data_IF_533401490191
#
_entry.id   IF_533401490191
#
_cell.length_a   1.000
_cell.length_b   1.000
_cell.length_c   1.000
_cell.angle_alpha   90.00
_cell.angle_beta   90.00
_cell.angle_gamma   90.00
#
_symmetry.space_group_name_H-M   'P 1'
#
loop_
_entity.id
_entity.type
_entity.pdbx_description
1 polymer ?
#
# COMPACT_ATOMS: atom_id res chain seq x y z
N UNK A 1 13.97 48.78 -5.49
CA UNK A 1 13.22 48.56 -6.73
C UNK A 1 12.79 47.36 -7.86
N UNK A 2 12.24 46.34 -6.89
CA UNK A 2 11.67 45.53 -7.99
C UNK A 2 10.29 45.48 -8.72
N UNK A 3 10.54 45.87 -9.79
CA UNK A 3 9.65 46.28 -10.75
C UNK A 3 9.01 44.57 -10.95
N UNK A 4 7.61 44.27 -10.61
CA UNK A 4 6.91 42.86 -10.68
C UNK A 4 5.81 43.42 -11.45
N UNK A 5 6.63 43.79 -13.07
CA UNK A 5 5.45 43.32 -14.60
C UNK A 5 4.39 42.19 -14.19
N UNK A 6 3.42 42.24 -13.45
CA UNK A 6 2.36 41.54 -13.65
C UNK A 6 1.39 41.65 -14.79
N UNK A 7 2.37 40.65 -16.15
CA UNK A 7 1.37 40.26 -17.30
C UNK A 7 0.18 39.66 -16.73
N UNK A 8 -1.09 40.15 -16.77
CA UNK A 8 -2.37 39.57 -16.44
C UNK A 8 -2.49 38.47 -17.44
N UNK A 9 -2.92 36.88 -16.61
CA UNK A 9 -2.84 35.67 -16.94
C UNK A 9 -4.16 36.11 -18.16
N UNK A 10 -4.40 35.75 -19.13
CA UNK A 10 -5.40 35.46 -20.00
C UNK A 10 -5.61 34.10 -19.81
N UNK A 11 -6.92 34.33 -18.72
CA UNK A 11 -7.39 32.80 -18.51
C UNK A 11 -8.58 32.20 -20.11
N UNK A 12 -8.52 31.23 -21.37
CA UNK A 12 -9.28 31.05 -22.01
C UNK A 12 -10.06 29.79 -21.59
N UNK A 13 -11.25 29.91 -20.94
CA UNK A 13 -11.75 28.76 -20.73
C UNK A 13 -12.51 28.14 -21.88
N UNK A 14 -11.95 26.62 -22.45
CA UNK A 14 -12.33 26.49 -23.18
C UNK A 14 -14.08 25.63 -22.96
N UNK A 15 -14.42 26.08 -24.12
CA UNK A 15 -16.19 25.76 -24.16
C UNK A 15 -16.50 24.40 -24.13
N UNK A 16 -15.29 23.40 -24.69
CA UNK A 16 -15.79 22.57 -24.81
C UNK A 16 -15.12 21.50 -23.51
N UNK A 17 -16.07 20.78 -23.59
CA UNK A 17 -15.94 19.64 -21.88
C UNK A 17 -14.67 18.63 -21.99
N UNK A 18 -13.72 18.78 -21.16
CA UNK A 18 -12.77 17.43 -21.24
C UNK A 18 -13.57 16.16 -21.45
N UNK A 19 -13.12 16.16 -22.79
CA UNK A 19 -13.32 14.25 -23.43
C UNK A 19 -12.43 13.41 -22.36
N UNK A 20 -12.81 12.91 -21.02
CA UNK A 20 -12.55 11.94 -20.87
C UNK A 20 -12.43 10.45 -21.84
N UNK A 21 -11.12 10.26 -21.88
CA UNK A 21 -11.17 8.78 -23.27
C UNK A 21 -10.77 7.79 -21.84
N UNK A 22 -12.02 7.78 -21.97
CA UNK A 22 -12.17 5.81 -20.72
C UNK A 22 -11.79 4.74 -21.55
N UNK A 23 -10.69 4.90 -22.37
CA UNK A 23 -10.51 3.88 -23.33
C UNK A 23 -10.02 2.80 -22.24
N UNK A 24 -10.85 1.63 -22.68
CA UNK A 24 -9.97 0.46 -21.79
C UNK A 24 -10.28 -0.12 -20.84
N UNK A 25 -11.27 0.50 -20.01
CA UNK A 25 -11.60 -0.44 -18.76
C UNK A 25 -13.34 -0.77 -19.61
N UNK A 26 -13.03 -2.15 -19.23
CA UNK A 26 -14.53 -3.33 -19.26
C UNK A 26 -15.47 -3.09 -18.62
N UNK A 27 -15.12 -2.37 -17.16
CA UNK A 27 -16.03 -2.37 -16.19
C UNK A 27 -17.11 -1.14 -16.22
N UNK A 28 -16.57 0.31 -17.04
CA UNK A 28 -17.57 1.57 -17.45
C UNK A 28 -18.03 0.72 -18.81
N UNK A 29 -18.16 -0.16 -19.67
CA UNK A 29 -18.77 -0.68 -20.77
C UNK A 29 -20.20 -1.24 -20.24
N UNK A 30 -20.02 -1.59 -19.56
CA UNK A 30 -20.73 -2.63 -19.02
C UNK A 30 -21.59 -2.69 -18.23
N UNK A 31 -23.06 -2.11 -18.47
CA UNK A 31 -24.10 -1.35 -16.85
C UNK A 31 -24.12 -2.46 -15.78
N UNK A 32 -23.76 -3.45 -15.89
CA UNK A 32 -23.65 -4.96 -15.28
C UNK A 32 -21.97 -5.51 -14.51
N UNK A 33 -21.62 -4.71 -14.11
CA UNK A 33 -20.67 -4.79 -13.32
C UNK A 33 -20.28 -5.99 -12.43
N UNK A 34 -19.83 -6.80 -12.31
CA UNK A 34 -19.94 -8.02 -11.06
C UNK A 34 -19.19 -7.86 -9.89
N UNK A 35 -19.30 -7.72 -8.73
CA UNK A 35 -18.30 -7.51 -7.82
C UNK A 35 -17.17 -8.34 -8.02
N UNK A 36 -17.14 -9.67 -8.65
CA UNK A 36 -15.82 -10.14 -8.60
C UNK A 36 -15.17 -9.52 -9.78
N UNK A 37 -15.37 -8.87 -10.80
CA UNK A 37 -15.01 -8.26 -11.99
C UNK A 37 -14.24 -7.47 -11.16
N UNK A 38 -14.44 -6.51 -10.41
CA UNK A 38 -13.92 -5.32 -9.55
C UNK A 38 -12.72 -5.90 -8.96
N UNK A 39 -13.04 -7.03 -8.08
CA UNK A 39 -11.69 -7.49 -7.15
C UNK A 39 -10.56 -8.12 -8.09
N UNK A 40 -11.21 -8.65 -9.07
CA UNK A 40 -9.87 -8.88 -10.46
C UNK A 40 -9.35 -8.10 -10.56
N UNK A 41 -10.09 -7.41 -10.99
CA UNK A 41 -9.02 -5.95 -11.33
C UNK A 41 -8.23 -5.01 -10.30
N UNK A 42 -8.55 -5.15 -9.48
CA UNK A 42 -7.89 -4.50 -7.91
C UNK A 42 -7.19 -5.67 -7.68
N UNK A 43 -6.75 -7.00 -8.12
CA UNK A 43 -5.65 -7.57 -7.50
C UNK A 43 -4.18 -6.72 -7.94
N UNK A 44 -4.56 -5.88 -9.57
CA UNK A 44 -2.72 -5.43 -9.85
C UNK A 44 -2.94 -4.18 -9.28
N UNK A 45 -3.52 -3.60 -8.51
CA UNK A 45 -4.06 -2.57 -8.11
C UNK A 45 -2.65 -2.11 -7.08
N UNK A 46 -1.91 -0.92 -7.30
CA UNK A 46 -0.80 -0.58 -6.28
C UNK A 46 -0.44 -0.85 -5.22
N UNK A 47 -2.16 -0.40 -4.58
CA UNK A 47 -1.96 -0.49 -2.77
C UNK A 47 -2.50 -1.84 -2.37
N UNK A 48 -2.84 -2.28 -3.19
CA UNK A 48 -2.98 -4.32 -2.78
C UNK A 48 -1.41 -5.01 -3.28
N UNK A 49 -0.84 -4.69 -3.38
CA UNK A 49 -0.01 -5.13 -4.22
C UNK A 49 0.89 -4.63 -3.17
N UNK A 50 0.98 -3.32 -2.59
CA UNK A 50 2.00 -3.24 -1.52
C UNK A 50 1.81 -3.81 -0.19
N UNK A 51 0.41 -4.06 0.27
CA UNK A 51 -0.17 -5.07 1.06
C UNK A 51 0.43 -6.41 1.13
N UNK A 52 0.32 -6.88 -0.36
CA UNK A 52 0.73 -8.04 -0.11
C UNK A 52 2.28 -8.46 -0.17
N UNK A 53 3.30 -7.83 -0.27
CA UNK A 53 4.48 -7.69 -0.15
C UNK A 53 4.20 -7.70 1.61
N UNK A 54 4.09 -6.81 2.24
CA UNK A 54 3.78 -6.63 3.50
C UNK A 54 2.90 -7.65 4.62
N UNK A 55 2.38 -8.72 3.70
CA UNK A 55 1.46 -9.93 3.59
C UNK A 55 3.15 -11.14 3.63
N UNK A 56 3.51 -10.79 2.82
CA UNK A 56 4.97 -11.90 2.48
C UNK A 56 6.13 -11.78 3.61
N UNK A 57 6.59 -10.66 4.20
CA UNK A 57 7.26 -10.15 4.81
C UNK A 57 6.76 -10.86 6.40
N UNK A 58 5.23 -10.09 6.39
CA UNK A 58 5.18 -10.70 8.04
C UNK A 58 5.09 -12.72 8.13
N UNK A 59 4.87 -13.06 7.02
CA UNK A 59 4.90 -14.57 6.88
C UNK A 59 6.69 -14.97 7.15
N UNK A 60 7.58 -14.53 6.75
CA UNK A 60 8.41 -14.61 6.60
C UNK A 60 9.02 -13.99 7.95
N UNK A 61 8.49 -12.98 9.24
CA UNK A 61 8.23 -12.79 10.25
C UNK A 61 8.09 -13.96 10.73
N UNK A 62 7.12 -15.02 10.85
CA UNK A 62 6.92 -15.77 11.39
C UNK A 62 7.59 -17.02 11.57
N UNK A 63 8.49 -17.18 10.02
CA UNK A 63 9.58 -18.43 9.97
C UNK A 63 10.53 -18.08 10.44
N UNK A 64 10.97 -16.73 10.56
CA UNK A 64 12.29 -15.76 11.75
C UNK A 64 11.83 -16.47 13.00
N UNK A 65 10.97 -15.85 13.30
CA UNK A 65 10.09 -16.36 14.87
C UNK A 65 10.53 -17.86 15.01
N UNK A 66 10.24 -18.66 14.66
CA UNK A 66 10.40 -20.13 14.58
C UNK A 66 12.11 -20.65 14.88
N UNK A 67 12.73 -20.03 14.06
CA UNK A 67 14.36 -19.73 14.13
C UNK A 67 14.69 -19.84 15.43
N UNK A 68 13.79 -19.42 16.06
CA UNK A 68 14.43 -19.03 17.62
C UNK A 68 14.39 -20.30 18.57
N UNK A 69 13.72 -21.70 18.07
CA UNK A 69 13.81 -22.87 18.53
C UNK A 69 15.28 -23.75 17.88
N UNK A 70 16.02 -22.73 17.18
CA UNK A 70 16.93 -23.83 16.68
C UNK A 70 18.15 -23.28 17.62
N UNK A 71 19.34 -24.02 17.76
CA UNK A 71 20.80 -24.01 19.14
C UNK A 71 21.20 -22.70 17.95
N UNK A 72 21.52 -21.91 18.39
CA UNK A 72 22.66 -20.97 17.85
C UNK A 72 24.11 -21.14 18.20
N UNK A 73 25.24 -20.72 17.11
CA UNK A 73 26.07 -21.52 16.91
C UNK A 73 26.87 -19.97 17.31
N UNK A 74 27.83 -19.75 17.83
CA UNK A 74 28.92 -18.57 17.57
C UNK A 74 30.47 -19.18 17.75
N UNK A 75 31.03 -18.43 16.48
CA UNK A 75 32.54 -18.94 16.42
C UNK A 75 33.41 -17.89 16.73
N UNK A 76 34.05 -17.71 17.93
CA UNK A 76 35.05 -16.78 18.32
C UNK A 76 36.44 -16.86 18.12
N UNK A 77 37.05 -15.50 17.48
CA UNK A 77 38.73 -16.24 17.57
C UNK A 77 39.41 -14.72 17.85
N UNK A 78 40.14 -14.80 18.50
CA UNK A 78 41.08 -13.26 19.35
C UNK A 78 42.68 -13.70 19.40
N UNK A 79 43.19 -13.00 18.94
CA UNK A 79 44.49 -12.79 18.84
C UNK A 79 45.23 -10.90 19.62
N UNK A 80 45.95 -11.18 20.51
CA UNK A 80 46.57 -10.24 21.12
C UNK A 80 47.79 -10.38 21.40
N UNK A 81 48.65 -9.64 20.47
CA UNK A 81 49.72 -8.87 20.39
C UNK A 81 50.27 -8.44 21.39
N UNK A 82 51.11 -8.64 22.39
CA UNK A 82 52.18 -8.16 23.36
C UNK A 82 52.93 -7.88 23.41
N UNK A 83 53.28 -6.68 23.69
CA UNK A 83 54.53 -5.77 23.38
C UNK A 83 55.39 -6.20 24.71
N UNK A 84 57.15 -6.12 24.59
CA UNK A 84 58.15 -6.36 25.23
C UNK A 84 58.22 -5.87 26.39
N UNK A 85 58.02 -6.24 27.44
CA UNK A 85 58.74 -5.52 28.64
C UNK A 85 59.74 -4.86 28.51
N UNK A 86 59.35 -3.70 29.41
CA UNK A 86 60.68 -2.22 29.67
C UNK A 86 61.94 -3.27 30.11
N UNK A 87 62.19 -4.13 30.75
CA UNK A 87 63.50 -5.12 30.84
C UNK A 87 64.29 -5.75 29.95
N UNK A 88 63.24 -5.43 28.68
CA UNK A 88 63.55 -6.28 27.54
C UNK A 88 63.21 -7.65 27.45
N UNK A 89 62.85 -8.37 28.27
CA UNK A 89 61.82 -9.93 28.40
C UNK A 89 60.86 -9.72 27.17
N UNK A 90 61.08 -10.79 26.22
CA UNK A 90 60.34 -11.20 25.62
C UNK A 90 58.41 -11.74 25.60
N UNK A 91 57.35 -11.56 25.81
CA UNK A 91 56.02 -11.61 26.11
C UNK A 91 55.53 -12.17 24.82
N UNK A 92 55.08 -13.91 24.93
CA UNK A 92 54.44 -14.44 23.93
C UNK A 92 53.03 -13.74 23.37
N UNK A 93 52.53 -13.86 22.18
CA UNK A 93 51.39 -13.54 21.76
C UNK A 93 50.13 -14.24 22.71
N UNK A 94 49.20 -13.93 22.26
CA UNK A 94 47.65 -14.53 22.72
C UNK A 94 47.20 -15.61 21.78
N UNK A 95 46.75 -16.21 21.35
CA UNK A 95 45.49 -16.58 20.72
C UNK A 95 44.82 -17.27 20.94
N UNK A 96 43.44 -17.19 21.02
CA UNK A 96 42.07 -17.67 21.63
C UNK A 96 41.29 -17.61 20.94
N UNK A 97 40.46 -19.32 20.88
CA UNK A 97 39.31 -19.84 20.06
C UNK A 97 38.57 -20.17 20.33
N UNK A 98 37.37 -19.75 20.44
CA UNK A 98 36.15 -20.29 20.98
C UNK A 98 34.81 -20.30 20.12
N UNK A 99 34.10 -22.04 20.75
CA UNK A 99 32.53 -22.05 20.23
C UNK A 99 31.93 -21.79 21.72
N UNK A 100 30.62 -21.15 20.82
CA UNK A 100 29.60 -20.65 21.73
C UNK A 100 27.84 -21.62 21.08
N UNK A 101 27.36 -22.12 22.24
CA UNK A 101 26.57 -22.61 21.70
C UNK A 101 25.05 -22.62 22.81
N UNK A 102 24.32 -22.03 21.81
CA UNK A 102 22.83 -21.85 22.80
C UNK A 102 21.68 -22.74 22.27
N UNK A 103 21.81 -23.48 23.88
CA UNK A 103 20.26 -24.24 23.45
C UNK A 103 18.84 -23.59 23.91
N UNK A 104 17.62 -23.32 23.68
CA UNK A 104 16.78 -22.98 23.90
C UNK A 104 15.80 -24.24 24.33
N UNK A 105 16.31 -24.86 25.73
CA UNK A 105 15.74 -25.60 27.26
C UNK A 105 14.49 -25.46 27.47
N UNK A 106 14.08 -24.09 27.33
CA UNK A 106 12.71 -23.53 28.31
C UNK A 106 11.83 -22.41 27.09
N UNK A 107 11.53 -22.89 26.15
CA UNK A 107 10.29 -22.48 25.23
C UNK A 107 9.39 -22.01 25.26
N UNK A 108 8.65 -22.07 26.51
CA UNK A 108 7.12 -22.11 26.33
C UNK A 108 6.84 -20.91 26.98
N UNK A 109 7.88 -20.02 27.81
CA UNK A 109 7.27 -18.93 28.07
C UNK A 109 8.37 -17.01 27.37
N UNK A 110 9.00 -17.70 26.14
CA UNK A 110 9.38 -16.92 25.30
C UNK A 110 9.34 -16.80 24.07
N UNK A 111 9.56 -18.43 23.38
CA UNK A 111 9.86 -18.68 22.52
C UNK A 111 8.42 -18.90 21.70
N UNK A 112 7.43 -19.47 22.50
CA UNK A 112 6.10 -19.84 21.75
C UNK A 112 5.29 -18.32 22.15
N UNK A 113 5.47 -17.74 23.05
CA UNK A 113 5.33 -16.09 22.54
C UNK A 113 5.48 -15.12 21.55
N UNK A 114 6.57 -15.27 21.38
CA UNK A 114 7.56 -14.65 20.14
C UNK A 114 6.20 -15.44 19.14
N UNK A 115 6.37 -16.88 18.74
CA UNK A 115 5.89 -17.11 17.76
C UNK A 115 4.23 -16.76 17.84
N UNK A 116 3.36 -16.93 18.52
CA UNK A 116 2.43 -16.46 18.56
C UNK A 116 1.76 -15.09 18.14
N UNK A 117 2.81 -14.25 18.85
CA UNK A 117 2.94 -12.76 18.19
C UNK A 117 2.97 -12.79 17.09
N UNK A 118 3.70 -13.16 16.23
CA UNK A 118 4.17 -13.13 14.96
C UNK A 118 3.53 -13.68 13.82
N UNK A 119 2.62 -14.96 14.71
CA UNK A 119 1.37 -15.03 13.66
C UNK A 119 0.44 -14.71 13.74
N UNK A 120 -0.42 -13.84 14.85
CA UNK A 120 -0.93 -12.54 14.96
C UNK A 120 -1.01 -11.78 14.26
N UNK A 121 0.30 -11.20 14.78
CA UNK A 121 0.51 -10.18 13.78
C UNK A 121 0.14 -10.71 11.78
N UNK A 122 0.69 -11.47 11.26
CA UNK A 122 0.40 -11.77 9.74
C UNK A 122 -1.09 -11.92 9.58
N UNK A 123 -2.08 -12.58 10.66
CA UNK A 123 -3.53 -12.53 10.45
C UNK A 123 -3.74 -11.14 10.50
N UNK A 124 -3.56 -10.67 11.16
CA UNK A 124 -3.91 -9.00 11.51
C UNK A 124 -3.25 -7.96 9.95
N UNK A 125 -2.08 -8.64 9.08
CA UNK A 125 -2.01 -7.98 7.50
C UNK A 125 -2.87 -8.44 6.60
N UNK A 126 -3.38 -9.80 7.08
CA UNK A 126 -4.25 -10.53 5.76
C UNK A 126 -5.33 -9.58 6.05
N UNK A 127 -5.81 -9.96 7.57
CA UNK A 127 -7.39 -8.60 7.66
C UNK A 127 -7.02 -7.85 7.39
N UNK A 128 -6.29 -6.79 7.05
CA UNK A 128 -5.88 -5.35 6.86
C UNK A 128 -6.41 -5.52 4.95
N UNK A 129 -5.35 -6.06 4.54
CA UNK A 129 -5.90 -6.54 3.07
C UNK A 129 -7.31 -7.20 2.55
N UNK A 130 -7.92 -7.59 3.27
CA UNK A 130 -9.35 -7.70 3.01
C UNK A 130 -9.93 -6.40 3.05
N UNK A 131 -9.64 -6.14 4.42
CA UNK A 131 -10.53 -4.31 4.42
C UNK A 131 -10.36 -3.48 3.41
N UNK A 132 -8.98 -3.58 3.01
CA UNK A 132 -8.26 -2.64 2.32
C UNK A 132 -8.84 -2.76 1.01
N UNK A 133 -8.89 -4.45 0.28
CA UNK A 133 -10.05 -4.38 -1.09
C UNK A 133 -11.43 -4.52 -0.54
N UNK A 134 -12.31 -4.75 0.28
CA UNK A 134 -13.76 -3.90 0.29
C UNK A 134 -13.85 -2.20 0.45
N UNK A 135 -12.50 -2.11 1.07
CA UNK A 135 -12.79 -0.60 0.94
C UNK A 135 -13.14 0.10 -0.25
N UNK A 136 -12.04 -0.23 -1.01
CA UNK A 136 -12.03 0.06 -2.42
C UNK A 136 -12.70 -0.57 -3.41
N UNK A 137 -13.16 -1.67 -2.96
CA UNK A 137 -14.65 -2.05 -4.21
C UNK A 137 -15.93 -0.94 -3.76
N UNK A 138 -15.70 -1.05 -2.55
CA UNK A 138 -17.19 -0.02 -2.25
C UNK A 138 -17.22 1.82 -2.27
N UNK A 139 -15.79 1.73 -2.90
CA UNK A 139 -15.57 4.14 -3.64
C UNK A 139 -15.61 3.44 -4.57
N UNK A 140 -15.62 2.42 -5.27
CA UNK A 140 -15.94 2.56 -7.04
C UNK A 140 -17.11 2.30 -6.95
N UNK A 141 -18.05 1.32 -6.13
CA UNK A 141 -19.47 1.09 -6.62
C UNK A 141 -20.17 2.34 -6.20
N UNK A 142 -19.20 3.20 -5.16
CA UNK A 142 -20.10 4.50 -5.20
C UNK A 142 -19.92 5.50 -6.15
N UNK A 143 -19.03 5.78 -6.49
CA UNK A 143 -18.68 6.38 -7.72
C UNK A 143 -19.01 6.07 -9.47
N UNK A 144 -19.69 5.05 -9.39
CA UNK A 144 -20.38 4.56 -10.40
C UNK A 144 -21.56 4.87 -10.79
N UNK A 145 -22.39 4.71 -9.24
CA UNK A 145 -23.75 5.39 -8.79
C UNK A 145 -23.71 6.97 -8.77
N UNK A 146 -22.87 7.71 -8.38
CA UNK A 146 -22.78 8.73 -8.63
C UNK A 146 -22.87 9.06 -9.88
N UNK A 147 -21.59 9.21 -10.81
CA UNK A 147 -21.58 9.09 -12.38
C UNK A 147 -23.01 8.52 -13.23
N UNK A 148 -24.03 7.58 -12.31
CA UNK A 148 -25.17 7.04 -13.29
C UNK A 148 -26.40 8.21 -13.03
N UNK A 149 -26.38 8.51 -11.58
CA UNK A 149 -27.12 9.77 -11.45
C UNK A 149 -27.08 11.12 -11.92
N UNK A 150 -25.61 11.30 -12.69
CA UNK A 150 -25.06 12.42 -13.00
C UNK A 150 -25.76 12.14 -15.14
N UNK A 151 -25.54 11.11 -15.13
CA UNK A 151 -26.16 11.08 -16.59
C UNK A 151 -27.82 10.80 -16.95
N UNK A 152 -28.29 10.30 -15.54
CA UNK A 152 -29.70 10.68 -15.86
C UNK A 152 -30.35 11.96 -15.45
N UNK A 153 -29.54 12.95 -14.95
CA UNK A 153 -29.99 14.11 -14.77
C UNK A 153 -29.46 14.91 -15.75
N UNK A 154 -28.53 14.74 -15.83
CA UNK A 154 -27.78 15.22 -17.77
C UNK A 154 -29.14 14.98 -18.52
N UNK A 155 -29.84 14.20 -19.03
CA UNK A 155 -30.58 13.37 -19.58
C UNK A 155 -31.91 14.32 -19.50
N UNK A 156 -32.20 14.51 -18.00
CA UNK A 156 -33.56 15.02 -18.28
C UNK A 156 -33.09 16.82 -18.18
N UNK A 157 -32.21 17.31 -17.83
CA UNK A 157 -32.07 18.66 -18.34
C UNK A 157 -32.04 18.81 -19.61
N UNK A 158 -31.43 17.95 -20.49
CA UNK A 158 -31.46 17.95 -22.16
C UNK A 158 -32.57 17.98 -22.71
N UNK A 159 -33.56 17.19 -22.31
CA UNK A 159 -34.18 16.43 -22.78
C UNK A 159 -35.87 17.37 -22.70
N UNK A 160 -36.29 17.77 -21.21
CA UNK A 160 -37.36 18.12 -20.74
C UNK A 160 -36.97 19.76 -20.14
N UNK A 161 -35.68 20.07 -19.85
CA UNK A 161 -35.64 21.35 -19.23
C UNK A 161 -35.70 22.70 -19.69
N UNK A 162 -34.76 21.71 -20.67
CA UNK A 162 -34.00 22.93 -21.61
C UNK A 162 -35.45 22.99 -22.59
N UNK A 163 -35.64 22.00 -22.97
CA UNK A 163 -36.83 22.60 -24.06
C UNK A 163 -38.00 23.44 -23.64
N UNK A 164 -38.86 22.76 -22.37
CA UNK A 164 -39.46 23.66 -21.30
C UNK A 164 -39.28 24.77 -21.31
N UNK A 165 -37.94 25.42 -20.66
CA UNK A 165 -37.54 26.97 -20.36
C UNK A 165 -37.84 27.46 -21.94
N UNK A 166 -37.06 27.22 -23.34
CA UNK A 166 -37.48 27.93 -24.85
C UNK A 166 -38.47 27.66 -24.97
N UNK A 167 -39.77 27.02 -24.68
CA UNK A 167 -40.76 26.92 -25.35
C UNK A 167 -41.69 28.13 -24.26
N UNK A 168 -41.71 28.26 -22.99
CA UNK A 168 -41.60 29.30 -22.40
C UNK A 168 -41.50 30.92 -22.44
N UNK A 169 -39.90 31.10 -22.88
CA UNK A 169 -39.31 31.75 -23.72
C UNK A 169 -40.22 32.13 -24.91
N UNK A 170 -40.55 31.97 -25.46
CA UNK A 170 -41.52 31.87 -27.08
C UNK A 170 -42.92 32.24 -26.41
N UNK A 171 -43.46 31.53 -25.61
CA UNK A 171 -44.61 32.37 -25.42
C UNK A 171 -44.72 33.43 -24.71
N UNK A 172 -43.69 34.30 -23.86
CA UNK A 172 -43.66 35.10 -23.42
C UNK A 172 -43.55 36.27 -24.27
N UNK A 173 -42.84 36.04 -25.65
CA UNK A 173 -42.57 37.18 -26.68
C UNK A 173 -43.70 37.23 -27.46
N UNK A 174 -44.88 36.58 -27.72
CA UNK A 174 -46.06 36.63 -28.36
C UNK A 174 -47.09 36.85 -27.30
#
# INVERSE_FOLDING_TARGET
SFNFDAQPLEFSVSKQLPVISLNNSTILKTSNYSRNLLAQELTNHPAILAIDVKRQASEKGVDLAKQQYKPQWGVNASYAYRDNMPAGDSRADLFSAGVTFELPLFTGSRQDKQVAASIAESEAVKTEKLLLTKQMISAVEKELRQLKRLSDRQAIYQEQLLKQTHDQAEASLT
#
